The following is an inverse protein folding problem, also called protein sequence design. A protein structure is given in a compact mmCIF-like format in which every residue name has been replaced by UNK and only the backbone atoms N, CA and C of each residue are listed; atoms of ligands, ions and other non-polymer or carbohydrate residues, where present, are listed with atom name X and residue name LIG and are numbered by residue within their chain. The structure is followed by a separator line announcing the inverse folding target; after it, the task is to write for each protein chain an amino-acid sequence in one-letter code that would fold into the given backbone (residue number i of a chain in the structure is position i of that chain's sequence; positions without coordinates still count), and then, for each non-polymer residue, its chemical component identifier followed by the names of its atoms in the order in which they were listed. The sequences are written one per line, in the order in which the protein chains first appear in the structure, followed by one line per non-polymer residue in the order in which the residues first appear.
data_IF_513497661212
#
_entry.id   IF_513497661212
#
_cell.length_a   1.000
_cell.length_b   1.000
_cell.length_c   1.000
_cell.angle_alpha   90.00
_cell.angle_beta   90.00
_cell.angle_gamma   90.00
#
_symmetry.space_group_name_H-M   'P 1'
#
loop_
_entity.id
_entity.type
_entity.pdbx_description
1 polymer ?
#
# COMPACT_ATOMS: atom_id res chain seq x y z
N UNK A 1 -15.46 18.24 15.51
CA UNK A 1 -16.82 17.33 15.83
C UNK A 1 -16.65 16.00 15.07
N UNK A 2 -15.59 14.93 14.83
CA UNK A 2 -15.81 13.85 13.86
C UNK A 2 -16.84 13.15 14.17
N UNK A 3 -17.57 13.15 12.66
CA UNK A 3 -18.79 11.87 12.43
C UNK A 3 -18.44 11.56 11.45
N UNK A 4 -18.92 10.19 11.38
CA UNK A 4 -18.94 9.49 9.60
C UNK A 4 -20.11 9.36 9.20
N UNK A 5 -19.98 10.52 7.66
CA UNK A 5 -21.45 11.06 7.11
C UNK A 5 -22.15 10.05 6.87
N UNK A 6 -21.69 9.02 6.00
CA UNK A 6 -22.32 7.76 5.88
C UNK A 6 -23.58 7.12 6.98
N UNK A 7 -22.84 6.97 8.10
CA UNK A 7 -23.43 6.65 9.31
C UNK A 7 -24.46 7.21 9.59
N UNK A 8 -24.65 8.74 9.53
CA UNK A 8 -25.42 9.69 10.09
C UNK A 8 -26.29 9.87 8.52
N UNK A 9 -26.12 9.53 7.25
CA UNK A 9 -27.38 9.58 6.36
C UNK A 9 -28.14 8.28 6.21
N UNK A 10 -27.87 6.94 7.33
CA UNK A 10 -28.53 5.79 7.30
C UNK A 10 -29.57 6.34 8.89
N UNK A 11 -28.74 6.69 9.93
CA UNK A 11 -29.73 7.52 11.17
C UNK A 11 -30.70 8.35 10.36
N UNK A 12 -30.37 9.12 9.33
CA UNK A 12 -31.50 10.23 9.00
C UNK A 12 -32.65 9.49 8.59
N UNK A 13 -32.43 8.90 7.37
CA UNK A 13 -33.74 8.26 6.62
C UNK A 13 -34.45 6.99 7.70
N UNK A 14 -33.43 6.47 8.26
CA UNK A 14 -34.61 5.61 9.20
C UNK A 14 -35.05 7.02 10.07
N UNK A 15 -35.18 8.14 10.44
CA UNK A 15 -35.46 8.60 11.08
C UNK A 15 -36.39 9.73 10.50
N UNK A 16 -36.28 9.63 9.20
CA UNK A 16 -37.54 10.20 8.18
C UNK A 16 -37.91 9.10 7.63
N UNK A 17 -38.04 7.74 7.72
CA UNK A 17 -38.61 6.88 6.88
C UNK A 17 -38.07 7.07 5.38
N UNK A 18 -37.16 7.05 4.80
CA UNK A 18 -36.68 7.28 3.59
C UNK A 18 -35.65 6.43 3.06
N UNK A 19 -35.56 5.24 2.43
CA UNK A 19 -34.62 4.70 1.63
C UNK A 19 -33.06 5.51 1.22
N UNK A 20 -32.23 4.46 1.98
CA UNK A 20 -30.86 5.20 1.63
C UNK A 20 -30.43 4.19 0.76
N UNK A 21 -29.57 4.69 -0.61
CA UNK A 21 -29.11 3.80 -1.33
C UNK A 21 -27.50 4.16 -1.13
N UNK A 22 -26.44 3.33 -0.48
CA UNK A 22 -25.27 2.80 -0.88
C UNK A 22 -24.90 2.47 -2.21
N UNK A 23 -23.70 3.49 -2.97
CA UNK A 23 -23.07 2.92 -4.12
C UNK A 23 -21.79 2.75 -3.95
N UNK A 24 -21.35 1.88 -4.42
CA UNK A 24 -20.01 1.60 -4.44
C UNK A 24 -19.54 0.49 -5.29
N UNK A 25 -18.42 0.61 -5.54
CA UNK A 25 -17.41 -0.74 -5.80
C UNK A 25 -16.40 -1.37 -5.26
N UNK A 26 -16.20 -1.08 -4.52
CA UNK A 26 -15.44 -1.28 -3.51
C UNK A 26 -15.95 -1.28 -1.73
N UNK A 27 -17.42 -2.26 -1.35
CA UNK A 27 -17.89 -2.07 -0.15
C UNK A 27 -17.34 -1.89 1.00
N UNK A 28 -17.12 -1.40 1.88
CA UNK A 28 -16.43 -1.12 3.00
C UNK A 28 -16.91 -2.10 4.10
N UNK A 29 -15.91 -3.06 4.62
CA UNK A 29 -16.15 -4.03 5.76
C UNK A 29 -17.40 -4.16 6.54
N UNK A 30 -17.57 -2.81 7.00
CA UNK A 30 -18.81 -2.73 7.57
C UNK A 30 -20.29 -2.72 7.22
N UNK A 31 -20.02 -2.35 6.01
CA UNK A 31 -21.24 -2.58 5.27
C UNK A 31 -21.73 -3.65 4.46
N UNK A 32 -20.62 -4.65 4.27
CA UNK A 32 -20.36 -5.60 4.07
C UNK A 32 -21.12 -6.71 5.18
N UNK A 33 -20.57 -6.46 6.44
CA UNK A 33 -20.80 -6.94 7.56
C UNK A 33 -22.54 -7.15 7.91
N UNK A 34 -22.72 -5.67 7.65
CA UNK A 34 -24.82 -5.15 7.82
C UNK A 34 -25.09 -6.02 6.42
N UNK A 35 -25.05 -6.26 5.49
CA UNK A 35 -25.29 -7.10 4.82
C UNK A 35 -25.62 -8.36 5.26
N UNK A 36 -24.23 -9.47 5.58
CA UNK A 36 -24.19 -10.54 5.93
C UNK A 36 -25.47 -10.50 6.94
N UNK A 37 -25.37 -9.61 8.00
CA UNK A 37 -26.57 -9.49 9.25
C UNK A 37 -27.88 -8.99 8.31
N UNK A 38 -28.13 -9.22 7.54
CA UNK A 38 -29.19 -8.57 6.85
C UNK A 38 -30.32 -7.34 6.91
N UNK A 39 -29.12 -6.30 7.86
CA UNK A 39 -29.59 -5.13 8.51
C UNK A 39 -29.92 -4.43 7.16
N UNK A 40 -28.81 -4.55 5.74
CA UNK A 40 -29.12 -3.89 4.33
C UNK A 40 -29.15 -5.35 3.44
N UNK A 41 -30.18 -4.80 2.16
CA UNK A 41 -30.33 -5.22 1.54
C UNK A 41 -29.31 -5.22 -0.09
N UNK A 42 -28.58 -6.17 -0.61
CA UNK A 42 -27.29 -5.98 -1.61
C UNK A 42 -27.57 -6.17 -2.89
N UNK A 43 -27.44 -5.31 -3.75
CA UNK A 43 -27.65 -5.02 -5.48
C UNK A 43 -26.79 -5.13 -5.88
N UNK A 44 -26.52 -6.50 -6.79
CA UNK A 44 -24.87 -6.51 -7.73
C UNK A 44 -25.19 -6.32 -9.21
N UNK A 45 -24.67 -5.60 -9.93
CA UNK A 45 -24.13 -5.08 -10.78
C UNK A 45 -23.35 -5.97 -11.37
N UNK A 46 -23.40 -7.57 -11.87
CA UNK A 46 -22.34 -8.00 -12.66
C UNK A 46 -21.50 -7.65 -13.77
N UNK A 47 -22.02 -6.58 -14.79
CA UNK A 47 -21.05 -5.90 -15.73
C UNK A 47 -20.60 -4.49 -15.27
N UNK A 48 -19.71 -4.60 -16.42
CA UNK A 48 -18.92 -3.10 -15.83
C UNK A 48 -20.29 -2.38 -17.25
N UNK A 49 -19.84 -0.89 -16.73
CA UNK A 49 -20.60 -0.32 -18.02
C UNK A 49 -19.64 -0.12 -19.27
N UNK A 50 -20.27 0.25 -20.19
CA UNK A 50 -19.90 -0.48 -21.75
C UNK A 50 -19.05 -1.31 -21.86
N UNK A 51 -17.91 -0.94 -22.73
CA UNK A 51 -16.20 -1.71 -22.98
C UNK A 51 -15.21 -2.14 -21.99
N UNK A 52 -15.19 -1.71 -21.05
CA UNK A 52 -14.60 -1.94 -19.87
C UNK A 52 -14.17 -2.86 -19.25
N UNK A 53 -13.01 -3.53 -19.70
CA UNK A 53 -12.40 -4.70 -19.40
C UNK A 53 -11.25 -4.66 -18.00
N UNK A 54 -11.12 -5.89 -17.21
CA UNK A 54 -9.90 -5.53 -16.43
C UNK A 54 -8.31 -5.44 -17.13
N UNK A 55 -7.41 -5.00 -16.24
CA UNK A 55 -6.26 -4.90 -16.90
C UNK A 55 -5.59 -6.31 -16.70
N UNK A 56 -4.29 -6.40 -17.29
CA UNK A 56 -3.84 -7.92 -17.25
C UNK A 56 -2.71 -7.33 -16.04
N UNK A 57 -2.45 -8.48 -14.98
CA UNK A 57 -1.89 -7.90 -13.70
C UNK A 57 -0.55 -9.23 -13.69
N UNK A 58 0.17 -8.26 -13.29
CA UNK A 58 1.54 -9.27 -13.27
C UNK A 58 1.97 -8.96 -11.74
N UNK A 59 2.25 -10.59 -11.54
CA UNK A 59 2.95 -10.35 -9.82
C UNK A 59 4.85 -10.60 -10.20
N UNK A 60 5.62 -9.53 -10.18
CA UNK A 60 6.58 -9.84 -10.11
C UNK A 60 7.60 -10.21 -9.00
N UNK A 61 8.41 -11.32 -8.97
CA UNK A 61 8.73 -11.79 -7.72
C UNK A 61 10.34 -11.12 -7.64
N UNK A 62 10.16 -10.15 -6.28
CA UNK A 62 10.99 -9.35 -6.39
C UNK A 62 12.51 -10.32 -5.50
N UNK A 63 12.61 -11.40 -5.34
CA UNK A 63 13.43 -12.32 -4.43
C UNK A 63 14.21 -12.84 -5.54
N UNK A 64 14.23 -12.99 -6.54
CA UNK A 64 14.81 -13.34 -7.58
C UNK A 64 15.22 -12.49 -8.42
N UNK A 65 15.38 -10.98 -8.76
CA UNK A 65 15.55 -10.12 -9.86
C UNK A 65 16.65 -9.09 -8.76
N UNK A 66 17.72 -8.58 -9.77
CA UNK A 66 18.77 -7.63 -9.41
C UNK A 66 17.55 -6.29 -9.54
N UNK A 67 17.57 -5.57 -8.20
CA UNK A 67 16.83 -4.52 -7.93
C UNK A 67 17.49 -3.26 -8.96
N UNK A 68 16.97 -3.00 -9.33
CA UNK A 68 17.75 -1.26 -9.16
C UNK A 68 16.82 -0.19 -8.49
N UNK A 69 18.49 0.18 -7.47
CA UNK A 69 17.91 1.51 -6.65
C UNK A 69 17.29 0.65 -5.21
N UNK A 70 17.57 -0.66 -5.33
CA UNK A 70 17.26 -1.80 -3.98
C UNK A 70 15.36 -1.90 -4.41
N UNK A 71 14.84 -1.36 -5.14
CA UNK A 71 13.04 -1.45 -4.78
C UNK A 71 12.57 -1.54 -6.32
N UNK A 72 13.40 -1.29 -7.27
CA UNK A 72 12.37 -1.94 -8.48
C UNK A 72 12.58 -3.10 -8.93
N UNK A 73 11.75 -3.61 -9.33
CA UNK A 73 12.12 -5.00 -10.18
C UNK A 73 12.31 -4.25 -11.94
N UNK A 74 13.32 -4.93 -12.45
CA UNK A 74 13.68 -5.49 -13.36
C UNK A 74 12.47 -5.43 -14.45
N UNK A 75 11.24 -6.16 -14.49
CA UNK A 75 10.35 -6.46 -15.19
C UNK A 75 9.15 -4.38 -15.00
N UNK A 76 8.99 -3.99 -13.48
CA UNK A 76 8.66 -2.57 -13.63
C UNK A 76 9.53 -1.45 -14.05
N UNK A 77 10.37 -1.76 -14.40
CA UNK A 77 11.62 -0.72 -15.18
C UNK A 77 10.71 -1.21 -16.48
N UNK A 78 11.16 -2.16 -17.12
CA UNK A 78 10.81 -2.47 -18.28
C UNK A 78 9.67 -1.80 -18.90
N UNK A 79 8.82 -2.32 -18.11
CA UNK A 79 6.79 -1.75 -18.33
C UNK A 79 6.97 -0.50 -18.67
N UNK A 80 7.30 0.49 -17.46
CA UNK A 80 7.74 1.88 -17.25
C UNK A 80 8.14 2.21 -18.68
N UNK A 81 9.56 1.79 -19.27
CA UNK A 81 9.63 2.58 -20.30
C UNK A 81 9.58 2.08 -21.54
N UNK A 82 8.78 0.80 -21.88
CA UNK A 82 7.53 0.63 -22.29
C UNK A 82 6.33 1.56 -22.55
N UNK A 83 6.07 1.57 -21.36
CA UNK A 83 4.54 2.80 -21.14
C UNK A 83 5.27 4.02 -22.11
N UNK A 84 6.26 4.77 -21.41
CA UNK A 84 6.48 5.97 -21.56
C UNK A 84 6.70 5.91 -23.13
N UNK A 85 8.00 5.19 -23.60
CA UNK A 85 8.22 5.10 -25.06
C UNK A 85 6.34 5.05 -25.98
N UNK A 86 5.69 4.58 -25.79
CA UNK A 86 4.41 5.22 -26.07
C UNK A 86 3.96 6.01 -26.11
N UNK A 87 4.54 7.52 -25.09
CA UNK A 87 3.84 8.70 -25.14
C UNK A 87 2.66 8.73 -24.12
N UNK A 88 2.19 7.28 -23.11
CA UNK A 88 1.31 7.15 -22.03
C UNK A 88 1.98 7.20 -20.93
N UNK A 89 1.09 7.31 -19.71
CA UNK A 89 1.66 7.49 -18.36
C UNK A 89 1.68 6.49 -17.45
N UNK A 90 2.52 6.53 -15.85
CA UNK A 90 2.78 5.77 -15.52
C UNK A 90 1.95 6.42 -13.84
N UNK A 91 1.33 5.61 -13.56
CA UNK A 91 0.87 5.67 -12.30
C UNK A 91 1.58 4.47 -10.99
N UNK A 92 2.73 5.23 -10.16
CA UNK A 92 2.91 4.54 -9.37
C UNK A 92 2.22 4.53 -7.62
N UNK A 93 1.11 3.58 -7.31
CA UNK A 93 1.23 3.54 -5.98
C UNK A 93 1.98 3.05 -5.28
N UNK A 94 1.76 3.62 -3.86
CA UNK A 94 2.74 3.31 -2.46
C UNK A 94 2.05 3.71 -1.51
N UNK A 95 2.74 2.68 -0.49
CA UNK A 95 1.81 2.84 0.56
C UNK A 95 1.97 4.62 1.10
N UNK A 96 1.45 5.16 2.11
CA UNK A 96 1.42 6.70 2.86
C UNK A 96 2.99 6.58 3.30
N UNK A 97 3.45 7.68 3.58
CA UNK A 97 4.08 8.24 4.46
C UNK A 97 4.23 7.83 5.74
N UNK A 98 5.46 7.35 5.53
CA UNK A 98 6.14 6.88 7.53
C UNK A 98 5.55 5.76 8.20
N UNK A 99 5.58 4.58 7.35
CA UNK A 99 5.54 3.43 7.80
C UNK A 99 7.00 3.19 8.51
N UNK A 100 6.92 3.02 9.63
CA UNK A 100 7.48 1.75 10.30
C UNK A 100 8.14 1.02 9.57
N UNK A 101 9.66 0.94 9.32
CA UNK A 101 10.41 -0.11 8.49
C UNK A 101 9.87 -1.82 8.95
N UNK A 102 9.22 -2.20 8.21
CA UNK A 102 9.10 -3.44 8.40
C UNK A 102 10.48 -4.22 8.25
N UNK A 103 11.14 -4.97 9.16
CA UNK A 103 12.21 -5.60 8.78
C UNK A 103 12.07 -6.82 7.76
N UNK A 104 12.44 -7.06 6.87
CA UNK A 104 12.33 -8.89 5.96
C UNK A 104 14.06 -9.03 5.77
N UNK A 105 13.93 -10.75 5.94
CA UNK A 105 14.71 -11.58 4.89
C UNK A 105 14.88 -11.40 3.49
N UNK A 106 15.68 -10.56 2.78
CA UNK A 106 15.72 -10.68 1.52
C UNK A 106 15.75 -12.07 0.69
N UNK A 107 15.94 -13.12 1.23
CA UNK A 107 16.44 -14.62 0.94
C UNK A 107 15.03 -14.98 0.78
N UNK A 108 14.50 -15.17 2.08
CA UNK A 108 13.07 -16.51 2.57
C UNK A 108 12.14 -15.26 2.57
N UNK A 109 11.79 -13.77 2.66
CA UNK A 109 10.81 -12.93 3.06
C UNK A 109 10.25 -12.98 4.04
N UNK A 110 10.80 -13.78 5.10
CA UNK A 110 10.14 -13.72 6.56
C UNK A 110 10.43 -12.49 6.98
N UNK A 111 9.52 -12.41 7.44
CA UNK A 111 9.17 -10.84 8.87
C UNK A 111 9.21 -11.42 9.99
N UNK A 112 9.68 -9.87 11.13
CA UNK A 112 10.17 -10.64 12.62
C UNK A 112 8.59 -10.41 13.26
N UNK A 113 8.36 -10.95 14.18
CA UNK A 113 7.30 -11.30 14.51
C UNK A 113 6.98 -11.08 16.09
N UNK A 114 6.28 -10.60 16.46
CA UNK A 114 6.04 -10.33 18.25
C UNK A 114 5.79 -11.41 18.85
N UNK A 115 6.56 -12.44 19.93
CA UNK A 115 6.65 -13.21 19.98
C UNK A 115 4.86 -13.21 21.47
N UNK A 116 4.27 -12.47 21.39
CA UNK A 116 3.60 -12.07 22.40
C UNK A 116 2.02 -11.83 21.94
N UNK A 117 1.96 -11.43 20.71
CA UNK A 117 1.06 -10.83 20.08
C UNK A 117 0.81 -10.97 18.48
N UNK A 118 1.48 -12.27 18.07
CA UNK A 118 1.42 -12.43 16.39
C UNK A 118 1.13 -11.73 15.16
N UNK A 119 1.79 -10.01 15.69
CA UNK A 119 2.17 -8.92 14.79
C UNK A 119 3.58 -9.09 14.60
N UNK A 120 3.86 -8.07 13.19
CA UNK A 120 4.81 -7.81 12.48
C UNK A 120 5.73 -6.77 13.77
N UNK A 121 6.67 -6.69 14.52
CA UNK A 121 7.83 -5.57 14.50
C UNK A 121 8.32 -4.77 13.52
N UNK A 122 8.40 -3.46 14.13
CA UNK A 122 8.42 -2.26 13.15
C UNK A 122 10.18 -1.69 13.75
N UNK A 123 10.74 -1.28 12.92
CA UNK A 123 12.41 -0.85 12.95
C UNK A 123 11.96 0.57 13.21
N UNK A 124 12.53 0.99 14.38
CA UNK A 124 12.79 2.73 14.89
C UNK A 124 14.15 2.78 14.65
N UNK A 125 14.74 3.52 13.93
CA UNK A 125 15.77 3.82 13.34
C UNK A 125 17.00 4.65 14.69
N UNK A 126 16.14 5.63 15.09
CA UNK A 126 16.42 6.45 16.21
C UNK A 126 16.65 5.83 17.15
N UNK A 127 15.70 4.99 17.75
CA UNK A 127 16.08 3.68 18.93
C UNK A 127 17.07 2.53 18.51
N UNK A 128 17.77 2.20 17.10
CA UNK A 128 18.02 1.16 16.94
C UNK A 128 17.64 -0.27 17.51
N UNK A 129 16.01 -0.17 17.53
CA UNK A 129 15.38 -1.43 17.77
C UNK A 129 14.30 -1.92 17.09
N UNK A 130 13.70 -2.87 17.19
CA UNK A 130 12.57 -3.05 16.87
C UNK A 130 10.93 -3.06 17.81
N UNK A 131 10.04 -2.07 17.67
CA UNK A 131 9.13 -2.56 19.02
C UNK A 131 7.60 -2.59 18.27
N UNK A 132 7.20 -3.47 18.94
CA UNK A 132 5.70 -4.24 19.01
C UNK A 132 5.04 -3.07 19.15
N UNK A 133 4.24 -2.03 18.71
CA UNK A 133 3.11 -1.13 18.72
C UNK A 133 1.83 -2.03 19.85
N UNK A 134 1.38 -3.20 20.01
CA UNK A 134 0.61 -3.31 20.78
C UNK A 134 0.61 -3.79 21.72
N UNK A 135 1.82 -4.52 22.02
CA UNK A 135 2.33 -4.38 23.79
C UNK A 135 4.13 -4.07 24.25
N UNK A 136 4.44 -3.33 23.62
CA UNK A 136 5.71 -2.66 23.27
C UNK A 136 6.86 -3.53 24.15
N UNK A 137 6.86 -4.98 23.50
CA UNK A 137 7.91 -5.74 22.96
C UNK A 137 8.86 -5.23 21.90
N UNK A 138 9.99 -5.07 22.62
CA UNK A 138 11.20 -4.50 22.11
C UNK A 138 12.20 -5.67 21.74
N UNK A 139 13.31 -5.70 20.88
CA UNK A 139 14.42 -6.18 20.43
C UNK A 139 14.98 -5.53 19.47
N UNK A 140 16.51 -6.24 19.38
CA UNK A 140 17.31 -5.70 18.63
C UNK A 140 17.16 -6.42 17.19
N UNK A 141 17.27 -5.84 15.94
CA UNK A 141 17.03 -6.65 14.78
C UNK A 141 17.97 -7.74 14.40
N UNK A 142 18.12 -8.91 14.09
CA UNK A 142 18.64 -10.39 14.68
C UNK A 142 19.60 -10.37 13.37
N UNK A 143 20.76 -10.26 13.61
CA UNK A 143 21.43 -10.45 12.30
C UNK A 143 21.21 -11.73 11.36
N UNK A 144 20.74 -12.99 12.01
CA UNK A 144 20.49 -14.26 10.81
C UNK A 144 18.69 -14.34 10.89
N UNK A 145 18.39 -14.88 9.87
CA UNK A 145 16.95 -14.91 9.87
C UNK A 145 16.66 -15.88 10.61
N UNK A 146 15.85 -15.62 11.51
CA UNK A 146 15.23 -16.69 11.96
C UNK A 146 14.56 -18.09 11.30
N UNK A 147 13.88 -17.74 10.31
CA UNK A 147 13.41 -18.70 9.32
C UNK A 147 14.31 -19.43 8.33
N UNK A 148 15.39 -19.04 7.84
CA UNK A 148 16.21 -19.59 7.05
C UNK A 148 17.47 -19.56 7.52
N UNK A 149 17.84 -19.18 8.23
CA UNK A 149 19.24 -19.25 9.32
C UNK A 149 20.70 -18.33 8.12
N UNK A 150 20.14 -17.83 7.47
CA UNK A 150 21.18 -16.84 6.22
C UNK A 150 21.51 -15.62 7.18
N UNK A 151 22.78 -15.23 7.25
CA UNK A 151 23.01 -14.28 7.78
C UNK A 151 23.24 -12.77 6.96
N UNK A 152 23.30 -11.67 7.70
CA UNK A 152 22.80 -10.40 7.51
C UNK A 152 21.75 -10.03 5.88
N UNK A 153 20.55 -11.26 6.27
CA UNK A 153 19.33 -11.03 4.85
C UNK A 153 18.73 -10.20 5.61
N UNK A 154 18.49 -9.62 6.60
CA UNK A 154 17.81 -8.87 7.76
C UNK A 154 17.48 -7.26 7.20
N UNK A 155 16.69 -6.92 6.37
CA UNK A 155 16.96 -5.72 6.05
C UNK A 155 15.66 -4.90 6.03
N UNK A 156 15.53 -3.76 6.34
CA UNK A 156 14.16 -2.52 6.56
C UNK A 156 13.91 -2.54 5.02
N UNK A 157 12.22 -2.68 5.18
CA UNK A 157 11.37 -2.58 3.87
C UNK A 157 10.85 -1.59 4.04
N UNK A 158 10.45 -1.01 2.78
CA UNK A 158 9.70 0.45 2.75
C UNK A 158 10.65 1.63 2.36
N UNK A 159 10.92 2.19 1.30
CA UNK A 159 11.05 3.37 0.08
C UNK A 159 10.38 4.39 0.62
N UNK A 160 10.95 5.47 1.21
CA UNK A 160 9.94 6.60 1.30
C UNK A 160 9.76 7.52 -0.37
N UNK A 161 8.26 7.81 -0.47
CA UNK A 161 8.30 8.08 -1.93
C UNK A 161 9.17 9.31 -2.34
N UNK A 162 10.12 10.08 -1.54
CA UNK A 162 10.74 11.05 -1.74
C UNK A 162 12.47 10.51 -2.34
N UNK A 163 12.67 8.86 -1.62
CA UNK A 163 13.34 8.15 -2.59
C UNK A 163 13.61 7.41 -3.29
N UNK A 164 12.09 7.49 -3.77
CA UNK A 164 11.90 6.53 -4.79
C UNK A 164 11.60 7.61 -6.35
N UNK A 165 11.38 9.04 -5.55
CA UNK A 165 11.16 10.25 -6.61
C UNK A 165 12.69 10.43 -7.15
N UNK A 166 13.59 10.32 -6.42
CA UNK A 166 15.12 10.52 -6.63
C UNK A 166 15.56 9.28 -7.68
N UNK A 167 15.17 8.05 -6.83
CA UNK A 167 15.68 6.97 -7.88
C UNK A 167 15.21 7.18 -8.87
N UNK A 168 13.80 7.25 -9.50
CA UNK A 168 13.21 7.42 -10.66
C UNK A 168 13.85 8.00 -11.58
N UNK A 169 14.29 9.87 -11.21
CA UNK A 169 14.89 10.65 -11.68
C UNK A 169 16.29 10.26 -12.12
N UNK A 170 16.78 9.33 -11.53
CA UNK A 170 18.25 8.80 -11.59
C UNK A 170 17.97 7.61 -12.63
N UNK A 171 16.95 7.01 -13.34
CA UNK A 171 16.84 6.10 -13.87
C UNK A 171 16.23 6.46 -15.27
N UNK A 172 14.93 6.88 -15.07
CA UNK A 172 14.35 7.40 -16.41
C UNK A 172 14.06 8.40 -16.39
N UNK A 173 14.12 8.38 -17.65
CA UNK A 173 14.05 10.15 -18.83
C UNK A 173 12.51 9.94 -19.14
N UNK A 174 12.71 11.05 -17.93
CA UNK A 174 10.70 11.76 -18.50
C UNK A 174 10.21 12.85 -18.36
N UNK A 175 9.86 13.64 -19.35
CA UNK A 175 9.33 14.99 -19.25
C UNK A 175 9.09 15.51 -18.03
N UNK A 176 7.85 14.99 -17.18
CA UNK A 176 6.94 15.32 -16.48
C UNK A 176 7.42 14.24 -15.25
N UNK A 177 7.81 14.81 -13.85
CA UNK A 177 7.39 13.79 -12.65
C UNK A 177 6.14 14.71 -11.76
N UNK A 178 5.12 14.12 -11.11
CA UNK A 178 4.45 14.96 -10.07
C UNK A 178 3.61 13.52 -9.11
N UNK A 179 4.05 14.39 -7.99
CA UNK A 179 3.35 13.32 -6.64
C UNK A 179 2.20 13.85 -6.13
N UNK A 180 1.04 13.03 -6.44
CA UNK A 180 0.09 13.28 -5.82
C UNK A 180 -0.10 12.63 -4.61
N UNK A 181 -0.03 13.56 -3.37
CA UNK A 181 -0.51 13.21 -1.91
C UNK A 181 -1.26 13.92 -1.56
N UNK A 182 -2.29 13.43 -0.87
CA UNK A 182 -3.51 14.49 0.39
C UNK A 182 -2.50 14.87 0.90
N UNK A 183 -1.29 14.80 1.70
CA UNK A 183 -0.71 15.32 2.83
C UNK A 183 0.77 16.62 2.07
N UNK A 184 0.57 16.84 0.77
CA UNK A 184 1.82 17.27 -0.13
C UNK A 184 0.65 18.47 -1.34
N UNK A 185 0.50 19.53 -0.90
CA UNK A 185 0.04 20.27 -1.66
C UNK A 185 0.73 20.21 -3.10
N UNK A 186 -0.53 20.02 -4.19
CA UNK A 186 0.33 20.10 -5.30
C UNK A 186 1.29 21.47 -5.60
N UNK A 187 2.45 21.52 -6.00
CA UNK A 187 3.46 22.45 -6.10
C UNK A 187 2.61 22.91 -7.56
N UNK A 188 2.42 24.52 -7.29
CA UNK A 188 1.79 25.47 -8.17
C UNK A 188 3.16 25.45 -8.84
N UNK A 189 3.23 25.03 -9.49
CA UNK A 189 4.00 25.34 -10.72
C UNK A 189 4.17 24.30 -11.80
N UNK A 190 3.33 23.98 -12.60
CA UNK A 190 3.30 23.14 -14.36
C UNK A 190 2.48 23.94 -14.93
N UNK A 191 3.40 25.02 -15.12
CA UNK A 191 2.79 25.46 -16.70
C UNK A 191 4.47 25.13 -17.18
#
# INVERSE_FOLDING_TARGET
MIYNARDMAIVLGKHVDIPVVLCTATPSLETMNNIQQKKYNHVVLKRRFGEAVMPDIIVADMRKDELKKAWMSTCLYEKICETLAKQQQVMLFLNRRGYARLVLCKQCGHKVNCPNCCTWLTEHRVLGAMLCHYCAYSCEIPRECPSCQEYNTMSPYGVGMERILEGIQELIDAEHFTILSSDIGIPANSQ
#
